data_IF_892677071627
#
_entry.id   IF_892677071627
#
_cell.length_a   1.000
_cell.length_b   1.000
_cell.length_c   1.000
_cell.angle_alpha   90.00
_cell.angle_beta   90.00
_cell.angle_gamma   90.00
#
_symmetry.space_group_name_H-M   'P 1'
#
loop_
_entity.id
_entity.type
_entity.pdbx_description
1 polymer ?
#
# COMPACT_ATOMS: atom_id res chain seq x y z
N UNK A 1 57.23 -29.64 12.52
CA UNK A 1 56.76 -28.92 13.83
C UNK A 1 55.69 -29.42 14.49
N UNK A 2 55.76 -30.15 15.55
CA UNK A 2 54.74 -30.74 16.32
C UNK A 2 53.70 -30.02 16.72
N UNK A 3 52.39 -30.21 16.57
CA UNK A 3 51.46 -29.30 16.84
C UNK A 3 51.30 -29.89 18.19
N UNK A 4 51.72 -28.88 18.94
CA UNK A 4 51.45 -29.17 20.65
C UNK A 4 50.01 -28.89 20.92
N UNK A 5 49.37 -30.02 21.77
CA UNK A 5 47.83 -30.46 22.62
C UNK A 5 47.71 -28.85 23.24
N UNK A 6 46.81 -28.48 22.61
CA UNK A 6 46.27 -27.00 23.36
C UNK A 6 45.15 -27.19 24.32
N UNK A 7 45.37 -26.99 25.73
CA UNK A 7 44.39 -26.82 25.92
C UNK A 7 43.75 -25.33 26.45
N UNK A 8 42.47 -25.62 26.43
CA UNK A 8 41.58 -24.53 26.63
C UNK A 8 41.95 -23.70 27.99
N UNK A 9 41.82 -22.46 27.55
CA UNK A 9 42.34 -21.32 29.00
C UNK A 9 43.25 -21.42 29.25
N UNK A 10 43.85 -22.07 28.54
CA UNK A 10 45.87 -21.29 28.74
C UNK A 10 46.21 -19.83 27.59
N UNK A 11 46.79 -19.14 28.44
CA UNK A 11 47.47 -17.78 27.49
C UNK A 11 48.04 -18.08 26.42
N UNK A 12 48.18 -17.51 25.28
CA UNK A 12 48.91 -17.31 23.77
C UNK A 12 50.19 -17.05 23.79
N UNK A 13 51.13 -17.61 23.84
CA UNK A 13 52.53 -17.59 24.06
C UNK A 13 53.12 -17.54 22.45
N UNK A 14 53.64 -16.75 22.43
CA UNK A 14 54.70 -16.56 20.67
C UNK A 14 55.89 -17.50 20.86
N UNK A 15 56.25 -18.20 19.83
CA UNK A 15 57.06 -19.02 19.73
C UNK A 15 58.60 -19.08 20.18
N UNK A 16 59.11 -17.40 20.57
CA UNK A 16 59.86 -16.99 21.25
C UNK A 16 60.20 -17.20 22.67
N UNK A 17 58.71 -17.32 23.02
CA UNK A 17 58.34 -17.39 24.44
C UNK A 17 58.29 -18.99 24.99
N UNK A 18 57.52 -19.52 24.02
CA UNK A 18 57.77 -21.14 24.58
C UNK A 18 59.47 -21.68 24.33
N UNK A 19 60.28 -21.27 23.56
CA UNK A 19 61.62 -21.48 23.84
C UNK A 19 62.17 -21.10 24.94
N UNK A 20 61.53 -20.11 25.42
CA UNK A 20 62.44 -19.66 26.55
C UNK A 20 61.41 -20.30 27.75
N UNK A 21 60.64 -20.58 27.68
CA UNK A 21 60.01 -21.71 28.64
C UNK A 21 60.13 -22.78 28.73
N UNK A 22 60.53 -23.73 27.65
CA UNK A 22 61.33 -24.70 27.52
C UNK A 22 62.93 -24.32 28.45
N UNK A 23 63.33 -23.39 27.95
CA UNK A 23 64.57 -23.02 28.63
C UNK A 23 64.38 -23.06 30.53
N UNK A 24 63.83 -22.42 30.72
CA UNK A 24 63.15 -22.38 31.80
C UNK A 24 62.58 -23.70 32.71
N UNK A 25 62.51 -24.77 31.81
CA UNK A 25 62.00 -25.75 32.63
C UNK A 25 59.98 -26.01 33.02
N UNK A 26 59.80 -24.58 32.60
CA UNK A 26 58.04 -24.45 32.73
C UNK A 26 57.28 -25.56 31.94
N UNK A 27 56.58 -26.45 32.52
CA UNK A 27 55.04 -27.62 32.05
C UNK A 27 54.24 -26.91 31.47
N UNK A 28 53.45 -25.84 31.89
CA UNK A 28 52.69 -24.63 31.56
C UNK A 28 52.76 -23.05 31.55
N UNK A 29 51.94 -23.32 30.56
CA UNK A 29 52.01 -21.46 30.06
C UNK A 29 51.35 -20.78 30.96
N UNK A 30 50.54 -21.04 31.68
CA UNK A 30 50.06 -20.10 33.29
C UNK A 30 51.48 -19.72 34.04
N UNK A 31 52.28 -20.57 34.19
CA UNK A 31 53.21 -20.43 35.06
C UNK A 31 54.25 -19.97 34.38
N UNK A 32 54.85 -19.77 33.33
CA UNK A 32 55.29 -18.87 32.62
C UNK A 32 55.61 -17.62 32.84
N UNK A 33 53.85 -17.46 32.37
CA UNK A 33 53.00 -16.19 32.41
C UNK A 33 53.11 -15.14 34.10
N UNK A 34 52.81 -16.28 35.13
CA UNK A 34 52.93 -15.66 35.91
C UNK A 34 54.21 -15.36 36.49
N UNK A 35 55.21 -15.81 36.21
CA UNK A 35 56.72 -16.05 36.49
C UNK A 35 57.20 -14.22 35.71
N UNK A 36 56.77 -14.62 34.87
CA UNK A 36 57.46 -12.95 34.05
C UNK A 36 56.20 -11.71 34.57
N UNK A 37 55.35 -12.24 34.96
CA UNK A 37 54.48 -10.87 36.01
C UNK A 37 55.10 -10.80 36.88
N UNK A 38 55.96 -11.77 37.97
CA UNK A 38 55.88 -11.67 39.09
C UNK A 38 57.89 -10.60 38.72
N UNK A 39 58.31 -11.18 37.90
CA UNK A 39 59.63 -10.39 37.42
C UNK A 39 59.17 -8.97 36.96
N UNK A 40 58.03 -8.51 36.11
CA UNK A 40 57.52 -7.45 35.93
C UNK A 40 57.12 -6.18 37.34
N UNK A 41 56.95 -7.23 38.29
CA UNK A 41 56.58 -6.53 39.74
C UNK A 41 57.17 -6.35 40.29
N UNK A 42 58.54 -6.93 40.48
CA UNK A 42 59.52 -6.90 41.27
C UNK A 42 60.36 -5.54 40.86
N UNK A 43 60.68 -5.22 39.50
CA UNK A 43 60.95 -3.99 38.87
C UNK A 43 59.67 -3.01 39.06
N UNK A 44 58.68 -3.28 39.38
CA UNK A 44 57.63 -2.38 38.99
C UNK A 44 58.23 -1.87 40.96
N UNK A 45 57.93 -2.51 41.86
CA UNK A 45 58.80 -2.35 42.83
C UNK A 45 59.90 -1.64 43.52
N UNK A 46 60.54 -1.88 42.91
CA UNK A 46 62.42 -1.31 42.72
C UNK A 46 62.27 0.10 42.35
N UNK A 47 60.95 0.22 41.54
CA UNK A 47 60.61 1.48 40.86
C UNK A 47 59.79 2.22 41.51
N UNK A 48 59.08 1.77 42.74
CA UNK A 48 57.48 2.50 43.71
C UNK A 48 58.26 2.38 45.56
N UNK A 49 59.62 1.91 45.55
CA UNK A 49 60.29 1.87 46.95
C UNK A 49 60.63 3.80 46.97
N UNK A 50 59.78 4.28 47.38
CA UNK A 50 60.32 6.25 48.19
C UNK A 50 61.52 5.92 48.53
N UNK A 51 62.33 6.74 47.68
CA UNK A 51 63.96 7.36 48.10
C UNK A 51 63.35 8.13 49.13
N UNK A 52 64.57 8.61 50.12
CA UNK A 52 64.08 9.71 50.82
C UNK A 52 65.02 10.81 50.02
N UNK A 53 64.68 12.02 50.37
CA UNK A 53 64.82 13.19 49.50
C UNK A 53 65.99 13.57 48.67
N UNK A 54 66.48 13.71 47.60
CA UNK A 54 67.81 14.16 47.50
C UNK A 54 68.11 13.40 46.21
N UNK A 55 68.42 12.31 45.72
CA UNK A 55 69.00 11.89 44.86
C UNK A 55 68.44 11.46 43.38
N UNK A 56 68.98 12.16 42.19
CA UNK A 56 68.48 12.22 40.88
C UNK A 56 69.85 10.99 40.81
N UNK A 57 69.23 10.04 40.26
CA UNK A 57 69.84 8.85 39.96
C UNK A 57 70.02 9.30 38.24
N UNK A 58 70.86 10.03 37.53
CA UNK A 58 71.74 10.19 36.65
C UNK A 58 72.55 8.62 36.33
N UNK A 59 71.52 7.99 35.36
CA UNK A 59 72.59 6.92 34.28
C UNK A 59 73.66 6.94 34.14
N UNK A 60 74.56 6.45 34.09
CA UNK A 60 76.21 6.47 34.02
C UNK A 60 76.22 6.87 32.49
N UNK A 61 76.67 8.14 32.12
CA UNK A 61 76.82 8.68 30.70
C UNK A 61 78.47 8.22 30.40
N UNK A 62 78.01 6.79 29.65
CA UNK A 62 79.71 6.24 29.25
C UNK A 62 79.80 6.95 27.64
N UNK A 63 80.83 7.85 28.44
CA UNK A 63 81.48 8.78 27.25
C UNK A 63 82.48 8.19 25.87
N UNK A 64 81.45 7.43 25.31
CA UNK A 64 81.87 6.66 23.89
C UNK A 64 82.66 7.80 22.84
N UNK A 65 83.26 8.22 22.50
CA UNK A 65 84.25 8.58 21.14
C UNK A 65 83.20 8.25 19.96
N UNK A 66 82.32 7.68 20.13
CA UNK A 66 81.38 7.37 19.12
C UNK A 66 80.06 8.11 18.57
N UNK A 67 79.73 8.86 19.79
CA UNK A 67 78.16 9.77 19.57
C UNK A 67 77.79 10.28 18.54
N UNK A 68 78.82 11.29 17.77
CA UNK A 68 78.51 11.69 16.16
C UNK A 68 78.38 10.79 15.25
N UNK A 69 78.67 9.63 14.97
CA UNK A 69 78.53 8.49 14.11
C UNK A 69 77.25 7.47 14.86
N UNK A 70 77.03 7.55 15.70
CA UNK A 70 75.71 6.95 16.38
C UNK A 70 74.65 7.53 16.28
N UNK A 71 74.81 9.10 16.91
CA UNK A 71 73.49 9.94 16.65
C UNK A 71 73.27 10.50 14.93
N UNK A 72 74.34 10.53 13.98
CA UNK A 72 73.53 10.70 12.37
C UNK A 72 73.40 9.19 12.08
N UNK A 73 73.46 8.66 12.37
CA UNK A 73 72.69 7.23 12.58
C UNK A 73 71.45 6.85 12.84
N UNK A 74 71.43 7.09 13.95
CA UNK A 74 70.29 7.14 14.49
C UNK A 74 69.06 8.08 14.10
N UNK A 75 69.45 9.19 13.36
CA UNK A 75 69.00 10.46 13.01
C UNK A 75 68.54 9.66 11.53
N UNK A 76 69.56 9.14 10.87
CA UNK A 76 69.01 8.90 9.13
C UNK A 76 68.22 7.10 9.33
N UNK A 77 68.43 6.64 10.55
CA UNK A 77 67.09 5.12 10.49
C UNK A 77 65.65 6.42 11.28
N UNK A 78 65.48 7.11 11.62
CA UNK A 78 64.51 7.80 12.50
C UNK A 78 64.14 8.93 11.10
N UNK A 79 64.75 9.20 9.97
CA UNK A 79 63.95 9.69 8.85
C UNK A 79 63.71 8.56 8.05
N UNK A 80 64.18 7.28 7.60
CA UNK A 80 64.11 6.18 7.08
C UNK A 80 62.26 5.83 7.39
N UNK A 81 62.32 5.10 9.17
CA UNK A 81 61.20 5.27 9.79
C UNK A 81 60.09 6.32 9.55
N UNK A 82 60.38 7.50 9.74
CA UNK A 82 59.39 8.27 9.37
C UNK A 82 59.04 8.45 7.85
N UNK A 83 59.28 8.18 6.36
CA UNK A 83 59.45 7.90 5.52
C UNK A 83 58.63 6.78 5.25
N UNK A 84 59.22 6.00 5.81
CA UNK A 84 58.38 4.71 5.86
C UNK A 84 56.62 4.59 6.73
N UNK A 85 56.70 5.47 8.05
CA UNK A 85 55.49 5.49 8.08
C UNK A 85 54.46 6.21 7.33
N UNK A 86 55.09 7.23 6.88
CA UNK A 86 54.19 7.95 5.75
C UNK A 86 53.97 7.88 4.81
N UNK A 87 54.85 6.53 4.04
CA UNK A 87 53.98 5.58 3.10
C UNK A 87 53.31 4.66 3.52
N UNK A 88 53.26 4.67 4.96
CA UNK A 88 52.27 3.50 5.22
C UNK A 88 51.34 4.14 5.70
N UNK A 89 51.21 5.38 5.66
CA UNK A 89 49.31 6.36 5.81
C UNK A 89 49.24 6.64 4.73
N UNK A 90 49.68 6.98 3.88
CA UNK A 90 49.52 7.20 2.37
C UNK A 90 48.76 5.70 1.87
N UNK A 91 49.56 4.57 1.97
CA UNK A 91 48.47 3.61 1.39
C UNK A 91 47.33 3.15 2.41
N UNK A 92 47.22 3.05 4.04
CA UNK A 92 46.27 3.26 4.55
C UNK A 92 45.18 4.14 4.09
N UNK A 93 45.43 5.39 3.72
CA UNK A 93 44.30 6.36 2.92
C UNK A 93 43.97 5.86 1.72
N UNK A 94 44.76 5.45 0.68
CA UNK A 94 43.99 4.85 -0.62
C UNK A 94 43.02 3.32 -0.27
N UNK A 95 43.58 2.94 1.06
CA UNK A 95 42.96 1.61 1.26
C UNK A 95 41.61 2.26 1.69
N UNK A 96 41.70 2.99 2.41
CA UNK A 96 40.52 3.79 2.84
C UNK A 96 39.82 4.48 2.24
N UNK A 97 39.62 4.77 0.76
CA UNK A 97 39.27 5.81 -0.56
C UNK A 97 38.97 4.74 -1.23
N UNK A 98 39.45 3.59 -1.38
CA UNK A 98 39.17 2.21 -2.44
C UNK A 98 37.94 1.35 -1.52
N UNK A 99 38.09 0.94 -0.70
CA UNK A 99 37.23 0.57 0.27
C UNK A 99 35.67 1.57 0.37
N UNK A 100 35.80 2.50 0.45
CA UNK A 100 34.42 3.46 0.68
C UNK A 100 33.53 4.08 -0.81
N UNK A 101 34.92 4.12 -2.17
CA UNK A 101 34.58 3.99 -3.32
C UNK A 101 33.51 2.50 -4.17
N UNK A 102 34.41 1.25 -3.08
CA UNK A 102 33.36 -0.27 -3.34
C UNK A 102 32.13 -0.27 -2.31
N UNK A 103 32.11 0.19 -1.14
CA UNK A 103 31.04 0.30 -0.34
C UNK A 103 30.12 1.53 -0.88
N UNK A 104 30.40 2.83 -1.57
CA UNK A 104 29.47 2.89 -2.39
C UNK A 104 28.69 2.73 -3.45
N UNK A 105 29.90 1.75 -4.34
CA UNK A 105 29.16 0.95 -5.55
C UNK A 105 28.32 0.21 -5.21
N UNK A 106 29.06 -0.61 -3.88
CA UNK A 106 27.79 -1.84 -3.59
C UNK A 106 26.55 -1.58 -2.98
N UNK A 107 26.63 -0.27 -2.29
CA UNK A 107 25.36 0.52 -1.63
C UNK A 107 24.31 0.89 -2.80
N UNK A 108 24.71 1.63 -4.12
CA UNK A 108 24.57 1.96 -5.33
C UNK A 108 23.47 0.95 -5.77
N UNK A 109 24.74 -0.24 -5.65
CA UNK A 109 23.98 -1.77 -6.40
C UNK A 109 23.07 -2.43 -5.81
N UNK A 110 22.93 -2.17 -4.33
CA UNK A 110 22.11 -2.86 -3.62
C UNK A 110 21.08 -1.99 -3.20
N UNK A 111 20.57 -0.48 -3.84
CA UNK A 111 20.01 0.17 -3.88
C UNK A 111 18.78 -0.02 -4.90
N UNK A 112 19.49 -0.05 -6.29
CA UNK A 112 18.67 -0.06 -7.78
C UNK A 112 18.08 -1.36 -7.56
N UNK A 113 19.16 -2.82 -7.39
CA UNK A 113 18.12 -4.20 -6.85
C UNK A 113 17.10 -4.35 -6.18
N UNK A 114 16.72 -3.18 -4.84
CA UNK A 114 15.87 -3.15 -4.29
C UNK A 114 14.86 -2.10 -4.46
N UNK A 115 15.06 -1.09 -5.93
CA UNK A 115 13.98 -0.48 -6.28
C UNK A 115 13.45 -1.16 -7.48
N UNK A 116 14.06 -2.10 -7.94
CA UNK A 116 13.75 -3.19 -9.11
C UNK A 116 12.89 -3.72 -8.50
N UNK A 117 13.06 -4.96 -7.96
CA UNK A 117 12.12 -5.63 -7.20
C UNK A 117 11.17 -5.34 -6.08
N UNK A 118 11.25 -4.29 -5.74
CA UNK A 118 9.65 -3.45 -5.32
C UNK A 118 8.96 -2.61 -6.28
N UNK A 119 9.40 -2.15 -7.27
CA UNK A 119 8.88 -1.70 -8.76
C UNK A 119 8.44 -3.35 -9.79
N UNK A 120 9.37 -4.16 -9.42
CA UNK A 120 8.74 -5.79 -10.22
C UNK A 120 7.16 -6.42 -9.48
N UNK A 121 7.40 -6.02 -7.99
CA UNK A 121 6.38 -6.73 -7.16
C UNK A 121 4.85 -5.87 -7.05
N UNK A 122 5.56 -4.61 -6.75
CA UNK A 122 3.85 -3.46 -7.47
C UNK A 122 3.41 -3.66 -8.51
N UNK A 123 4.04 -3.54 -9.57
CA UNK A 123 3.99 -4.00 -10.99
C UNK A 123 2.93 -5.11 -11.24
N UNK A 124 3.61 -6.30 -10.73
CA UNK A 124 2.69 -7.50 -10.49
C UNK A 124 0.79 -7.36 -9.75
N UNK A 125 1.18 -6.81 -8.53
CA UNK A 125 0.27 -6.47 -7.92
C UNK A 125 -1.01 -5.82 -8.73
N UNK A 126 -0.54 -4.37 -9.38
CA UNK A 126 -1.13 -3.42 -10.59
C UNK A 126 -1.16 -4.44 -11.28
N UNK A 127 -1.21 -5.06 -12.00
CA UNK A 127 -1.15 -6.52 -13.18
C UNK A 127 -2.60 -7.08 -12.97
N UNK A 128 -2.09 -7.88 -11.09
CA UNK A 128 -3.54 -8.63 -10.96
C UNK A 128 -4.88 -7.60 -10.77
N UNK A 129 -4.71 -6.54 -9.92
CA UNK A 129 -5.71 -5.72 -9.54
C UNK A 129 -6.50 -5.20 -11.11
N UNK A 130 -5.51 -4.72 -11.96
CA UNK A 130 -6.05 -4.92 -13.46
C UNK A 130 -6.79 -5.60 -13.73
N UNK A 131 -6.50 -6.81 -13.91
CA UNK A 131 -7.07 -8.28 -14.66
C UNK A 131 -8.53 -8.27 -13.55
N UNK A 132 -8.25 -8.09 -12.03
CA UNK A 132 -9.55 -8.42 -11.56
C UNK A 132 -10.82 -7.53 -11.84
N UNK A 133 -9.93 -5.87 -11.89
CA UNK A 133 -10.82 -4.86 -12.73
C UNK A 133 -11.74 -5.35 -13.95
N UNK A 134 -11.18 -5.47 -14.85
CA UNK A 134 -11.39 -5.97 -16.26
C UNK A 134 -12.53 -6.92 -15.65
N UNK A 135 -12.32 -8.19 -15.13
CA UNK A 135 -13.10 -8.86 -15.34
C UNK A 135 -14.47 -8.37 -14.90
N UNK A 136 -15.21 -7.76 -13.65
CA UNK A 136 -16.09 -7.07 -12.92
C UNK A 136 -16.05 -6.24 -14.07
N UNK A 137 -15.71 -5.42 -14.93
CA UNK A 137 -16.21 -4.41 -15.75
C UNK A 137 -17.06 -5.66 -16.76
N UNK A 138 -16.40 -6.67 -17.56
CA UNK A 138 -17.02 -7.74 -18.54
C UNK A 138 -18.41 -8.17 -17.28
N UNK A 139 -18.52 -8.50 -16.47
CA UNK A 139 -19.47 -9.47 -15.82
C UNK A 139 -20.02 -7.74 -15.65
N UNK A 140 -20.06 -6.66 -15.49
CA UNK A 140 -20.82 -5.36 -15.22
C UNK A 140 -21.52 -5.54 -16.48
N UNK A 141 -20.61 -5.26 -17.98
CA UNK A 141 -21.22 -5.03 -18.67
C UNK A 141 -21.88 -6.20 -19.38
N UNK A 142 -22.16 -7.44 -19.06
CA UNK A 142 -23.16 -8.74 -19.39
C UNK A 142 -24.47 -8.54 -18.65
N UNK A 143 -24.14 -7.76 -17.62
CA UNK A 143 -25.22 -7.45 -16.39
C UNK A 143 -26.25 -6.99 -17.44
N UNK A 144 -25.43 -5.67 -17.78
CA UNK A 144 -26.15 -4.36 -18.49
C UNK A 144 -27.07 -4.77 -19.05
N UNK A 145 -26.10 -5.20 -20.62
CA UNK A 145 -26.69 -5.83 -21.49
C UNK A 145 -27.94 -6.80 -21.58
N UNK A 146 -27.90 -7.60 -20.58
CA UNK A 146 -28.83 -8.49 -19.91
C UNK A 146 -30.42 -8.20 -19.61
N UNK A 147 -29.89 -6.71 -18.61
CA UNK A 147 -31.06 -5.97 -17.87
C UNK A 147 -31.97 -5.32 -19.11
N UNK A 148 -30.64 -4.46 -20.26
CA UNK A 148 -31.87 -3.80 -21.30
C UNK A 148 -32.50 -5.00 -21.97
N UNK A 149 -32.03 -5.80 -22.26
CA UNK A 149 -32.98 -6.88 -22.98
C UNK A 149 -34.29 -7.18 -22.18
N UNK A 150 -33.85 -7.19 -21.32
CA UNK A 150 -35.07 -7.48 -20.23
C UNK A 150 -36.46 -5.84 -19.99
N UNK A 151 -35.65 -4.88 -20.04
CA UNK A 151 -36.62 -3.51 -20.27
C UNK A 151 -37.04 -3.07 -21.30
N UNK A 152 -36.32 -4.04 -22.91
CA UNK A 152 -36.80 -4.25 -24.06
C UNK A 152 -38.03 -5.12 -24.20
N UNK A 153 -37.91 -6.18 -23.54
CA UNK A 153 -39.35 -6.90 -23.32
C UNK A 153 -40.31 -6.39 -22.90
N UNK A 154 -40.18 -5.65 -21.36
CA UNK A 154 -41.09 -5.41 -20.64
C UNK A 154 -41.68 -4.30 -21.57
N UNK A 155 -40.96 -2.96 -22.25
CA UNK A 155 -40.94 -2.24 -23.14
C UNK A 155 -42.36 -2.86 -24.59
N UNK A 156 -41.89 -4.00 -25.15
CA UNK A 156 -42.93 -4.61 -26.24
C UNK A 156 -44.23 -5.12 -25.20
N UNK A 157 -43.95 -5.61 -24.55
CA UNK A 157 -45.31 -6.10 -23.38
C UNK A 157 -46.04 -4.85 -23.22
N UNK A 158 -45.79 -3.62 -22.57
CA UNK A 158 -46.38 -2.16 -22.33
C UNK A 158 -47.07 -2.02 -23.83
N UNK A 159 -46.10 -1.60 -24.33
CA UNK A 159 -46.84 -1.22 -25.81
C UNK A 159 -48.03 -2.39 -26.32
N UNK A 160 -47.69 -3.51 -26.50
CA UNK A 160 -48.92 -4.52 -26.54
C UNK A 160 -49.98 -4.27 -25.56
N UNK A 161 -49.79 -4.03 -24.53
CA UNK A 161 -50.67 -3.74 -23.70
C UNK A 161 -51.62 -2.52 -23.39
N UNK A 162 -50.88 -1.57 -24.14
CA UNK A 162 -51.32 -0.27 -24.60
C UNK A 162 -52.28 -0.12 -25.68
N UNK A 163 -51.47 -1.21 -26.80
CA UNK A 163 -52.47 -1.20 -27.80
C UNK A 163 -54.01 -2.07 -27.89
N UNK A 164 -53.86 -3.31 -26.74
CA UNK A 164 -54.92 -3.97 -26.67
C UNK A 164 -55.68 -3.09 -25.77
N UNK A 165 -55.34 -1.93 -24.67
CA UNK A 165 -56.23 -1.20 -24.29
C UNK A 165 -56.52 -0.26 -24.82
N UNK A 166 -56.17 0.26 -25.94
CA UNK A 166 -56.53 1.15 -26.91
C UNK A 166 -57.71 0.77 -27.87
N UNK A 167 -57.77 -0.46 -27.82
CA UNK A 167 -58.70 -1.34 -28.96
C UNK A 167 -59.87 -1.34 -28.12
N UNK A 168 -59.54 -1.83 -26.71
CA UNK A 168 -60.88 -1.94 -25.84
C UNK A 168 -61.34 -0.61 -25.90
N UNK A 169 -60.48 0.92 -25.64
CA UNK A 169 -61.24 2.28 -25.51
C UNK A 169 -62.51 2.57 -26.95
N UNK A 170 -61.22 1.89 -28.26
CA UNK A 170 -61.90 1.74 -29.29
C UNK A 170 -63.69 1.54 -29.68
N UNK A 171 -62.76 -0.06 -29.02
CA UNK A 171 -64.54 -1.21 -28.65
C UNK A 171 -65.80 -0.03 -27.64
N UNK A 172 -65.09 0.44 -26.68
CA UNK A 172 -66.18 0.67 -25.71
C UNK A 172 -66.91 2.55 -26.65
N UNK A 173 -66.10 2.92 -27.08
CA UNK A 173 -66.32 4.12 -28.12
C UNK A 173 -67.18 4.07 -29.27
N UNK A 174 -66.92 2.71 -29.95
CA UNK A 174 -67.83 2.03 -31.53
C UNK A 174 -68.95 1.46 -30.95
N UNK A 175 -68.60 0.82 -29.94
CA UNK A 175 -69.97 -0.03 -29.41
C UNK A 175 -71.21 0.55 -29.83
N UNK A 176 -71.44 1.49 -28.60
CA UNK A 176 -72.76 2.59 -28.47
C UNK A 176 -72.55 3.11 -29.75
N UNK A 177 -72.50 3.55 -30.65
CA UNK A 177 -72.70 4.00 -32.18
C UNK A 177 -72.84 2.96 -33.07
N UNK A 178 -72.39 1.58 -32.99
CA UNK A 178 -73.00 0.68 -33.82
C UNK A 178 -74.26 -0.29 -33.27
N UNK A 179 -74.57 0.21 -31.88
CA UNK A 179 -75.52 -0.43 -30.98
C UNK A 179 -76.79 0.60 -31.58
N UNK A 180 -76.30 1.85 -31.40
CA UNK A 180 -77.54 3.18 -31.73
C UNK A 180 -77.77 2.43 -33.31
N UNK A 181 -77.02 2.38 -34.54
CA UNK A 181 -77.23 2.41 -35.83
C UNK A 181 -77.98 1.06 -36.05
N UNK A 182 -77.59 -0.22 -35.58
CA UNK A 182 -78.42 -1.48 -35.43
C UNK A 182 -79.69 -1.54 -34.51
N UNK A 183 -79.64 -0.68 -33.71
CA UNK A 183 -81.01 -0.47 -32.91
C UNK A 183 -82.27 0.47 -34.03
N UNK A 184 -81.44 1.48 -34.60
CA UNK A 184 -82.54 2.38 -35.66
C UNK A 184 -83.07 1.54 -36.77
N UNK A 185 -82.02 0.66 -37.64
CA UNK A 185 -82.40 -0.62 -38.50
C UNK A 185 -83.43 -1.55 -38.02
N UNK A 186 -83.11 -2.13 -36.85
CA UNK A 186 -84.15 -3.23 -36.46
C UNK A 186 -84.69 -3.24 -35.21
N UNK A 187 -85.54 -2.43 -34.82
CA UNK A 187 -86.27 -1.60 -33.66
C UNK A 187 -87.01 -2.85 -32.89
N UNK A 188 -87.79 -3.54 -33.71
CA UNK A 188 -88.61 -4.47 -33.15
C UNK A 188 -88.26 -5.86 -32.82
N UNK A 189 -86.83 -6.38 -33.23
CA UNK A 189 -85.83 -7.40 -32.68
C UNK A 189 -84.90 -7.24 -31.70
N UNK A 190 -84.50 -5.76 -31.33
CA UNK A 190 -83.57 -5.52 -30.08
C UNK A 190 -84.60 -5.15 -29.28
N UNK A 191 -85.32 -4.99 -28.97
CA UNK A 191 -86.58 -4.75 -27.80
C UNK A 191 -87.02 -6.22 -27.10
N UNK A 192 -87.14 -7.26 -27.97
CA UNK A 192 -87.09 -8.43 -27.48
C UNK A 192 -85.05 -9.18 -26.84
N UNK A 193 -84.40 -8.21 -27.41
CA UNK A 193 -83.17 -8.53 -27.12
C UNK A 193 -82.55 -8.39 -25.76
N UNK A 194 -83.44 -6.39 -25.47
CA UNK A 194 -82.83 -5.80 -24.47
C UNK A 194 -83.44 -6.65 -23.57
N UNK A 195 -84.37 -7.10 -23.74
CA UNK A 195 -85.42 -7.72 -22.32
C UNK A 195 -84.69 -9.00 -21.75
N UNK A 196 -83.54 -9.04 -22.73
CA UNK A 196 -82.59 -10.46 -22.06
C UNK A 196 -81.32 -10.38 -21.81
N UNK A 197 -80.95 -9.11 -22.61
CA UNK A 197 -79.45 -8.34 -22.04
C UNK A 197 -79.41 -7.89 -21.30
N UNK A 198 -80.94 -7.01 -20.54
CA UNK A 198 -80.95 -6.36 -19.44
C UNK A 198 -80.88 -6.77 -18.13
N UNK A 199 -81.08 -9.12 -18.08
CA UNK A 199 -80.15 -9.42 -17.25
C UNK A 199 -79.35 -9.95 -17.15
N UNK A 200 -78.03 -9.97 -18.12
CA UNK A 200 -76.73 -10.57 -18.27
C UNK A 200 -75.57 -9.12 -18.26
N UNK A 201 -76.60 -7.86 -18.26
CA UNK A 201 -75.76 -6.39 -17.73
C UNK A 201 -76.26 -5.91 -16.76
N UNK A 202 -76.03 -6.16 -15.87
CA UNK A 202 -76.24 -6.22 -14.58
C UNK A 202 -76.07 -7.07 -14.00
N UNK A 203 -74.41 -7.40 -13.41
CA UNK A 203 -73.92 -7.85 -12.51
C UNK A 203 -73.81 -7.02 -11.18
N UNK A 204 -74.37 -8.00 -10.14
CA UNK A 204 -74.79 -7.24 -9.07
C UNK A 204 -73.43 -5.95 -8.60
N UNK A 205 -73.61 -4.40 -8.28
CA UNK A 205 -73.05 -3.72 -7.45
C UNK A 205 -72.55 -4.12 -6.51
N UNK A 206 -71.95 -5.24 -6.14
CA UNK A 206 -70.88 -5.53 -4.96
C UNK A 206 -69.84 -5.43 -4.74
N UNK A 207 -69.09 -5.91 -5.72
CA UNK A 207 -67.88 -6.32 -5.83
C UNK A 207 -66.74 -5.21 -6.76
N UNK A 208 -66.73 -4.37 -7.32
CA UNK A 208 -65.70 -3.90 -7.80
C UNK A 208 -65.18 -2.63 -7.47
N UNK A 209 -65.01 -2.68 -5.61
CA UNK A 209 -63.93 -2.05 -5.07
C UNK A 209 -62.26 -2.90 -6.03
N UNK A 210 -61.85 -2.51 -6.65
CA UNK A 210 -60.57 -1.91 -7.34
C UNK A 210 -59.39 -2.83 -6.83
N UNK A 211 -59.71 -3.69 -8.23
CA UNK A 211 -58.34 -4.81 -8.04
C UNK A 211 -57.07 -3.82 -7.96
N UNK A 212 -57.33 -2.50 -8.44
CA UNK A 212 -55.99 -1.67 -8.77
C UNK A 212 -55.82 -1.44 -6.53
N UNK A 213 -56.77 -1.13 -5.72
CA UNK A 213 -56.82 -0.44 -4.00
C UNK A 213 -56.53 -2.47 -3.58
N UNK A 214 -57.04 -3.14 -4.15
CA UNK A 214 -56.54 -4.22 -3.62
C UNK A 214 -55.15 -5.31 -4.02
N UNK A 215 -54.16 -4.77 -5.06
CA UNK A 215 -53.42 -5.17 -5.47
C UNK A 215 -52.16 -3.61 -4.78
N UNK A 216 -52.43 -2.58 -4.26
CA UNK A 216 -51.99 -1.42 -3.32
C UNK A 216 -52.26 -1.81 -2.04
N UNK A 217 -53.04 -2.70 -1.46
CA UNK A 217 -53.38 -3.19 -0.20
C UNK A 217 -52.44 -4.30 -0.03
N UNK A 218 -52.23 -5.08 -0.82
CA UNK A 218 -51.30 -6.44 -1.05
C UNK A 218 -49.90 -6.16 -1.17
N UNK A 219 -49.60 -4.82 -2.02
CA UNK A 219 -48.47 -4.42 -1.74
C UNK A 219 -48.15 -3.65 -0.62
N UNK A 220 -49.03 -2.77 0.00
CA UNK A 220 -48.57 -2.56 1.37
C UNK A 220 -48.80 -3.30 2.69
N UNK A 221 -49.27 -4.81 2.45
CA UNK A 221 -49.68 -5.81 3.45
C UNK A 221 -48.50 -6.51 2.97
N UNK A 222 -47.67 -6.75 1.61
CA UNK A 222 -46.40 -6.96 1.61
C UNK A 222 -45.06 -6.57 2.00
N UNK A 223 -45.45 -5.20 2.28
CA UNK A 223 -44.26 -3.94 2.53
C UNK A 223 -44.49 -4.10 4.06
N UNK A 224 -45.53 -4.29 5.06
CA UNK A 224 -45.79 -4.55 5.70
C UNK A 224 -45.22 -5.76 6.65
N UNK A 225 -45.38 -7.23 5.62
CA UNK A 225 -44.90 -8.12 6.27
C UNK A 225 -43.73 -8.36 6.08
N UNK A 226 -42.81 -7.93 4.58
CA UNK A 226 -41.35 -7.89 4.79
C UNK A 226 -40.68 -7.09 5.25
N UNK A 227 -41.19 -5.71 5.61
CA UNK A 227 -40.47 -4.90 6.81
C UNK A 227 -40.41 -4.56 8.44
N UNK A 228 -40.15 -4.89 8.97
CA UNK A 228 -40.31 -4.27 10.34
C UNK A 228 -40.04 -2.61 9.82
N UNK A 229 -40.93 -1.79 11.05
CA UNK A 229 -41.23 -0.30 11.31
C UNK A 229 -40.07 0.20 10.90
N UNK A 230 -39.07 -0.29 11.32
CA UNK A 230 -37.71 0.36 12.15
C UNK A 230 -36.49 -0.14 10.58
N UNK A 231 -36.79 -0.93 9.65
CA UNK A 231 -36.05 -1.25 8.46
C UNK A 231 -36.42 -0.47 7.33
N UNK A 232 -38.32 -0.21 7.43
CA UNK A 232 -38.53 0.87 6.78
C UNK A 232 -37.82 2.11 6.82
N UNK A 233 -37.81 2.91 8.65
CA UNK A 233 -37.66 3.31 8.42
C UNK A 233 -36.29 4.00 8.29
N UNK A 234 -35.06 3.22 8.32
CA UNK A 234 -33.86 3.46 7.80
C UNK A 234 -33.46 3.54 6.49
N UNK A 235 -34.27 3.12 5.36
CA UNK A 235 -34.20 3.08 4.04
C UNK A 235 -35.21 4.49 3.81
N UNK A 236 -36.18 5.09 4.57
CA UNK A 236 -36.29 6.45 4.19
C UNK A 236 -35.25 7.15 4.75
N UNK A 237 -34.65 6.99 5.64
CA UNK A 237 -33.12 7.96 5.70
C UNK A 237 -32.29 8.03 5.07
N UNK A 238 -31.74 6.85 4.50
CA UNK A 238 -31.00 6.17 4.17
C UNK A 238 -31.42 7.13 2.10
N UNK A 239 -32.33 7.13 1.54
CA UNK A 239 -33.13 7.86 0.67
C UNK A 239 -32.56 9.13 1.05
N UNK A 240 -33.24 9.88 2.33
CA UNK A 240 -32.71 11.46 2.39
C UNK A 240 -31.33 11.63 2.30
N UNK A 241 -30.39 11.09 3.00
CA UNK A 241 -28.96 10.99 2.94
C UNK A 241 -27.99 10.51 1.52
N UNK A 242 -28.99 10.03 0.67
CA UNK A 242 -29.12 9.99 -0.92
C UNK A 242 -28.97 11.36 -1.44
N UNK A 243 -30.34 11.89 -1.16
CA UNK A 243 -31.05 13.14 -1.23
C UNK A 243 -30.33 14.19 -1.11
N UNK A 244 -29.71 14.36 -0.32
CA UNK A 244 -28.71 15.20 0.58
C UNK A 244 -27.51 15.32 -0.07
N UNK A 245 -26.37 14.18 -0.78
CA UNK A 245 -25.17 13.83 -1.17
C UNK A 245 -25.45 14.29 -2.58
N UNK A 246 -26.96 13.53 -3.34
CA UNK A 246 -26.94 14.47 -5.02
C UNK A 246 -26.74 16.30 -4.68
N UNK A 247 -27.32 16.42 -3.69
CA UNK A 247 -27.06 17.95 -3.04
C UNK A 247 -26.17 18.71 -3.27
N UNK A 248 -25.46 17.83 -2.59
CA UNK A 248 -24.11 18.02 -2.36
C UNK A 248 -23.29 18.17 -3.73
N UNK A 249 -23.17 16.98 -4.08
CA UNK A 249 -22.92 16.84 -5.63
C UNK A 249 -23.19 17.80 -6.52
N UNK A 250 -24.60 17.95 -7.08
CA UNK A 250 -24.58 18.99 -7.96
C UNK A 250 -23.74 20.76 -7.20
N UNK A 251 -23.79 21.04 -6.37
CA UNK A 251 -22.88 22.44 -5.58
C UNK A 251 -21.67 21.98 -5.86
N UNK A 252 -20.83 21.08 -5.30
CA UNK A 252 -19.50 20.70 -6.55
C UNK A 252 -19.59 20.83 -7.65
N UNK A 253 -19.86 20.05 -8.40
CA UNK A 253 -20.62 20.51 -10.16
C UNK A 253 -20.30 21.94 -10.51
N UNK A 254 -20.86 22.73 -9.47
CA UNK A 254 -21.23 24.19 -10.01
C UNK A 254 -20.08 24.94 -9.94
N UNK A 255 -19.19 24.00 -8.74
CA UNK A 255 -17.82 24.85 -8.20
C UNK A 255 -16.76 24.47 -9.05
N UNK A 256 -16.95 23.29 -9.38
CA UNK A 256 -16.20 22.66 -10.33
C UNK A 256 -16.40 23.50 -12.06
N UNK A 257 -17.58 23.84 -12.34
CA UNK A 257 -17.51 24.35 -13.38
C UNK A 257 -17.29 25.85 -13.18
N UNK A 258 -17.48 26.54 -12.29
CA UNK A 258 -17.31 28.26 -11.83
C UNK A 258 -15.29 27.82 -11.71
N UNK A 259 -14.67 27.15 -11.37
CA UNK A 259 -13.26 27.19 -11.48
C UNK A 259 -12.90 26.93 -13.05
N UNK A 260 -13.37 26.05 -13.75
CA UNK A 260 -12.78 25.84 -15.33
C UNK A 260 -13.30 26.84 -15.80
N UNK A 261 -14.41 27.89 -15.73
CA UNK A 261 -14.59 28.93 -16.68
C UNK A 261 -13.48 29.47 -16.27
N UNK A 262 -13.23 30.19 -14.92
CA UNK A 262 -12.15 31.03 -14.73
C UNK A 262 -10.90 30.57 -14.87
N UNK A 263 -10.52 29.55 -14.86
CA UNK A 263 -9.01 29.13 -15.88
C UNK A 263 -9.10 29.25 -17.35
N UNK A 264 -10.70 29.37 -18.03
CA UNK A 264 -11.01 29.45 -19.82
C UNK A 264 -10.80 31.33 -19.48
N UNK A 265 -11.35 31.71 -18.70
CA UNK A 265 -10.87 32.96 -19.05
C UNK A 265 -9.53 34.02 -18.94
N UNK A 266 -8.26 33.21 -17.82
CA UNK A 266 -7.51 33.45 -17.33
C UNK A 266 -6.29 32.86 -18.48
N UNK A 267 -6.96 32.08 -19.38
CA UNK A 267 -6.56 31.55 -20.63
C UNK A 267 -6.46 32.58 -21.63
N UNK A 268 -7.93 33.24 -21.85
CA UNK A 268 -8.26 34.10 -22.87
C UNK A 268 -7.54 35.57 -22.83
N UNK A 269 -7.19 35.79 -21.34
CA UNK A 269 -6.65 37.05 -21.24
C UNK A 269 -5.37 37.08 -21.36
N UNK A 270 -4.27 36.20 -21.01
CA UNK A 270 -2.86 35.94 -21.44
C UNK A 270 -3.11 35.45 -22.88
N UNK A 271 -3.94 35.47 -23.96
CA UNK A 271 -3.84 35.20 -25.32
C UNK A 271 -4.01 36.74 -26.09
N UNK A 272 -4.84 37.79 -25.34
CA UNK A 272 -4.79 39.05 -25.75
C UNK A 272 -3.80 40.06 -25.40
N UNK A 273 -3.10 39.83 -24.39
CA UNK A 273 -1.36 40.31 -24.27
C UNK A 273 -0.11 39.76 -24.62
N UNK A 274 -0.31 39.00 -25.35
CA UNK A 274 0.85 38.59 -26.62
C UNK A 274 0.42 38.49 -27.81
N UNK A 275 -0.31 39.86 -28.24
CA UNK A 275 -0.27 40.60 -29.33
C UNK A 275 0.21 42.12 -29.37
#
# INVERSE_FOLDING_TARGET
MEARHRKPGSVRLNDTQYAEMERMGFESESAYVKYKMEQGQSKLEVLKTPLPDNQVRSLPIVNKKGFRNEMVEDQLTIQHLSIENRKLQERLEEISRNNEETLNGVHHKVHSLLQEELQKRDFEELKKSHSQREGQVKELEEALKKAKKETDAKQQEIEDLVKKLGFVELGKALLPGAISGLAKQYPKQMQGIAGTLGRLGIPDTADIKNEDQQHLLQIAEYLQELFTEEQFEQVVQLMIQLGEQIKEDQGLIQKLVYYLNQLQQKKEQKGEESK
#
